data_IF_096485026204
#
_entry.id   IF_096485026204
#
_cell.length_a   1.000
_cell.length_b   1.000
_cell.length_c   1.000
_cell.angle_alpha   90.00
_cell.angle_beta   90.00
_cell.angle_gamma   90.00
#
_symmetry.space_group_name_H-M   'P 1'
#
loop_
_entity.id
_entity.type
_entity.pdbx_description
1 polymer ?
#
# COMPACT_ATOMS: atom_id res chain seq x y z
N UNK A 1 -15.71 -27.03 -8.84
CA UNK A 1 -16.39 -25.79 -8.08
C UNK A 1 -14.63 -25.25 -7.42
N UNK A 2 -14.26 -24.41 -7.93
CA UNK A 2 -12.89 -23.83 -7.71
C UNK A 2 -13.38 -22.09 -6.91
N UNK A 3 -13.30 -22.17 -5.83
CA UNK A 3 -13.47 -20.98 -4.56
C UNK A 3 -12.14 -19.83 -5.23
N UNK A 4 -12.14 -18.99 -5.21
CA UNK A 4 -10.91 -18.28 -5.72
C UNK A 4 -10.03 -17.89 -4.53
N UNK A 5 -9.36 -18.64 -4.14
CA UNK A 5 -8.35 -18.33 -2.94
C UNK A 5 -8.25 -16.55 -3.24
N UNK A 6 -8.76 -16.06 -1.58
CA UNK A 6 -8.43 -15.10 -1.26
C UNK A 6 -7.07 -14.88 -1.53
N UNK A 7 -6.33 -13.80 -2.02
CA UNK A 7 -5.00 -14.08 -1.51
C UNK A 7 -4.98 -12.90 -0.30
N UNK A 8 -4.41 -13.26 0.90
CA UNK A 8 -4.09 -12.50 1.98
C UNK A 8 -4.16 -10.70 1.53
N UNK A 9 -5.52 -10.02 2.33
CA UNK A 9 -5.28 -9.19 2.22
C UNK A 9 -4.01 -8.42 3.26
N UNK A 10 -3.60 -7.09 3.26
CA UNK A 10 -2.41 -6.89 3.91
C UNK A 10 -2.65 -6.75 5.29
N UNK A 11 -2.14 -7.74 6.12
CA UNK A 11 -2.85 -7.70 7.75
C UNK A 11 -2.02 -6.82 8.43
N UNK A 12 -3.47 -5.71 9.07
CA UNK A 12 -3.37 -4.65 9.43
C UNK A 12 -3.77 -2.96 9.19
N UNK A 13 -3.87 -3.40 7.92
CA UNK A 13 -4.37 -2.06 6.66
C UNK A 13 -5.45 -1.63 7.47
N UNK A 14 -6.41 -2.04 8.06
CA UNK A 14 -7.12 -1.29 9.01
C UNK A 14 -6.73 -0.87 10.67
N UNK A 15 -5.81 -1.46 10.84
CA UNK A 15 -5.40 -0.94 12.25
C UNK A 15 -4.17 0.42 12.10
N UNK A 16 -3.66 0.42 10.99
CA UNK A 16 -2.80 1.30 10.32
C UNK A 16 -3.63 2.73 10.28
N UNK A 17 -4.60 2.53 9.60
CA UNK A 17 -5.57 3.45 9.33
C UNK A 17 -5.89 4.20 10.70
N UNK A 18 -6.58 2.91 11.25
CA UNK A 18 -6.98 3.87 12.99
C UNK A 18 -5.66 4.24 13.27
N UNK A 19 -4.78 3.95 14.01
CA UNK A 19 -3.44 4.57 14.33
C UNK A 19 -3.50 5.84 13.92
N UNK A 20 -3.68 6.13 12.23
CA UNK A 20 -2.99 7.31 11.76
C UNK A 20 -3.83 8.22 12.05
N UNK A 21 -5.36 8.23 12.23
CA UNK A 21 -6.65 8.92 12.52
C UNK A 21 -6.13 9.17 14.37
N UNK A 22 -5.98 8.08 15.16
CA UNK A 22 -5.75 8.58 16.52
C UNK A 22 -4.75 9.72 16.97
N UNK A 23 -3.80 9.58 16.01
CA UNK A 23 -2.58 10.62 16.02
C UNK A 23 -3.03 11.70 15.54
N UNK A 24 -3.74 11.61 14.88
CA UNK A 24 -3.76 13.34 14.41
C UNK A 24 -3.11 13.29 12.87
N UNK A 25 -2.47 12.12 12.44
CA UNK A 25 -1.26 12.68 11.53
C UNK A 25 -2.16 12.75 10.31
N UNK A 26 -2.18 13.54 9.23
CA UNK A 26 -2.35 14.08 7.99
C UNK A 26 -2.01 12.68 6.98
N UNK A 27 -2.80 12.12 6.11
CA UNK A 27 -2.16 11.40 5.36
C UNK A 27 -0.84 11.55 4.71
N UNK A 28 -1.15 12.51 3.82
CA UNK A 28 0.02 13.80 3.02
C UNK A 28 1.26 13.33 3.69
N UNK A 29 1.49 13.51 5.52
CA UNK A 29 2.32 13.78 6.19
C UNK A 29 3.17 12.29 6.56
N UNK A 30 2.30 11.16 6.79
CA UNK A 30 2.58 9.73 6.92
C UNK A 30 3.18 9.32 5.00
N UNK A 31 2.58 9.94 4.05
CA UNK A 31 3.17 9.63 2.57
C UNK A 31 4.25 10.17 3.12
N UNK A 32 4.49 11.23 3.25
CA UNK A 32 6.12 11.93 3.01
C UNK A 32 7.21 11.10 4.08
N UNK A 33 6.58 10.76 4.92
CA UNK A 33 7.43 10.00 6.11
C UNK A 33 7.92 8.93 5.65
N UNK A 34 7.03 8.03 5.24
CA UNK A 34 7.53 6.98 4.31
C UNK A 34 7.65 6.94 3.29
N UNK A 35 8.56 8.00 2.52
CA UNK A 35 8.65 8.10 0.95
C UNK A 35 7.61 7.65 0.18
N UNK A 36 6.46 7.41 0.56
CA UNK A 36 5.51 6.81 -0.74
C UNK A 36 4.69 8.32 -1.31
N UNK A 37 3.83 7.56 -2.14
CA UNK A 37 2.61 8.60 -3.21
C UNK A 37 1.58 8.40 -2.17
N UNK A 38 0.86 9.18 -1.71
CA UNK A 38 -0.22 9.08 -0.73
C UNK A 38 -1.47 8.33 -1.21
N UNK A 39 -1.39 8.51 -2.86
CA UNK A 39 -2.59 7.28 -3.38
C UNK A 39 -1.86 5.82 -3.00
N UNK A 40 -0.63 5.78 -3.03
CA UNK A 40 -0.31 4.30 -2.40
C UNK A 40 -0.64 3.73 -1.08
N UNK A 41 -0.40 4.87 -0.19
CA UNK A 41 -0.85 4.48 1.13
C UNK A 41 -2.41 4.80 1.74
N UNK A 42 -3.02 5.48 1.07
CA UNK A 42 -4.68 5.45 1.11
C UNK A 42 -5.02 4.22 0.70
N UNK A 43 -4.54 3.56 -0.75
CA UNK A 43 -5.46 2.29 -1.33
C UNK A 43 -4.70 1.02 -0.03
N UNK A 44 -3.87 0.80 0.64
CA UNK A 44 -2.90 0.11 1.26
C UNK A 44 -3.77 0.50 3.07
N UNK A 45 -4.25 1.49 2.76
CA UNK A 45 -5.14 1.64 4.46
C UNK A 45 -6.44 1.08 4.29
N UNK A 46 -7.13 1.21 3.08
CA UNK A 46 -8.13 0.31 2.45
C UNK A 46 -8.30 -0.74 2.12
N UNK A 47 -7.14 -1.61 2.46
CA UNK A 47 -6.76 -3.06 2.01
C UNK A 47 -7.03 -3.57 0.77
N UNK A 48 -7.13 -2.69 -0.21
CA UNK A 48 -6.66 -3.13 -1.89
C UNK A 48 -5.57 -3.47 -1.92
N UNK A 49 -4.64 -3.86 -1.23
CA UNK A 49 -3.19 -4.69 -1.68
C UNK A 49 -2.97 -5.46 -1.30
N UNK A 50 -2.92 -6.68 -1.62
CA UNK A 50 -2.43 -7.81 -0.72
C UNK A 50 -0.65 -7.88 -1.03
N UNK A 51 -0.23 -8.95 -0.05
CA UNK A 51 1.17 -8.85 -0.14
C UNK A 51 1.47 -9.12 -2.04
N UNK A 52 1.10 -9.58 -2.86
CA UNK A 52 1.52 -10.00 -4.05
C UNK A 52 1.66 -8.22 -4.90
N UNK A 53 0.50 -7.81 -4.79
CA UNK A 53 0.01 -6.43 -5.43
C UNK A 53 0.92 -5.18 -5.41
N UNK A 54 1.76 -5.38 -3.99
CA UNK A 54 2.52 -4.60 -3.15
C UNK A 54 4.16 -4.51 -3.95
N UNK A 55 4.33 -6.15 -4.13
CA UNK A 55 5.38 -6.13 -4.96
C UNK A 55 5.44 -6.17 -5.95
N UNK A 56 4.43 -6.34 -7.23
CA UNK A 56 4.04 -5.81 -7.96
C UNK A 56 4.07 -4.26 -8.22
N UNK A 57 3.31 -3.21 -7.37
CA UNK A 57 3.41 -1.98 -7.27
C UNK A 57 4.68 -1.43 -7.16
N UNK A 58 6.07 -1.80 -5.95
CA UNK A 58 7.09 -1.69 -5.85
C UNK A 58 8.06 -2.00 -7.35
N UNK A 59 7.51 -3.07 -7.87
CA UNK A 59 8.43 -3.18 -9.43
C UNK A 59 8.19 -2.02 -10.20
N UNK A 60 6.74 -1.84 -10.41
CA UNK A 60 6.64 -0.60 -11.58
C UNK A 60 6.77 1.06 -10.98
N UNK A 61 6.92 1.17 -9.42
CA UNK A 61 7.92 2.49 -8.93
C UNK A 61 8.87 2.13 -9.39
N UNK A 62 9.74 1.33 -9.07
CA UNK A 62 11.19 0.88 -9.22
C UNK A 62 11.40 0.93 -10.88
N UNK A 63 10.23 0.57 -11.53
CA UNK A 63 11.11 0.72 -13.01
C UNK A 63 10.44 2.00 -13.76
N UNK A 64 9.89 2.35 -13.14
CA UNK A 64 9.87 4.09 -13.60
C UNK A 64 10.80 4.91 -12.70
N UNK A 65 11.39 4.93 -11.62
CA UNK A 65 12.05 5.50 -10.85
C UNK A 65 13.48 5.41 -11.53
N UNK A 66 13.58 4.12 -11.82
CA UNK A 66 15.47 4.17 -11.74
C UNK A 66 15.14 3.61 -14.29
N UNK A 67 14.08 4.07 -14.71
CA UNK A 67 13.68 4.46 -15.54
C UNK A 67 14.52 2.31 -16.44
N UNK A 68 14.14 1.42 -15.79
CA UNK A 68 14.00 0.03 -16.16
C UNK A 68 12.79 -0.69 -16.86
N UNK A 69 13.32 -1.15 -17.74
CA UNK A 69 12.49 -1.41 -19.13
C UNK A 69 12.81 -3.32 -18.46
N UNK A 70 11.38 -3.59 -17.26
CA UNK A 70 11.54 -4.77 -17.39
C UNK A 70 10.22 -6.23 -17.42
#
# INVERSE_FOLDING_TARGET
>A
MDSPAHAPTFPHAHALRSRRLLLGIPLTELARAASLDPHVLEAVERGEYDLRSLHALARRVLSRRLDLSL
#
